data_IF_130015940944
#
_entry.id   IF_130015940944
#
_cell.length_a   1.000
_cell.length_b   1.000
_cell.length_c   1.000
_cell.angle_alpha   90.00
_cell.angle_beta   90.00
_cell.angle_gamma   90.00
#
_symmetry.space_group_name_H-M   'P 1'
#
loop_
_entity.id
_entity.type
_entity.pdbx_description
1 polymer ?
#
# COMPACT_ATOMS: atom_id res chain seq x y z
N UNK A 1 7.69 -51.00 -44.87
CA UNK A 1 8.17 -50.50 -46.53
C UNK A 1 6.61 -50.73 -47.36
N UNK A 2 6.58 -49.51 -48.13
CA UNK A 2 7.21 -47.73 -47.93
C UNK A 2 6.26 -47.32 -47.37
N UNK A 3 6.77 -45.90 -46.37
CA UNK A 3 7.38 -45.15 -47.01
C UNK A 3 6.99 -43.43 -47.26
N UNK A 4 6.78 -42.30 -46.28
CA UNK A 4 7.23 -41.01 -46.81
C UNK A 4 6.35 -40.53 -47.79
N UNK A 5 5.18 -39.02 -47.51
CA UNK A 5 6.32 -38.06 -47.33
C UNK A 5 5.50 -36.49 -46.76
N UNK A 6 6.29 -35.86 -46.08
CA UNK A 6 6.45 -34.73 -45.50
C UNK A 6 6.34 -33.70 -46.12
N UNK A 7 5.29 -32.51 -45.84
CA UNK A 7 5.60 -31.24 -46.36
C UNK A 7 4.55 -29.95 -45.56
N UNK A 8 5.61 -29.50 -44.25
CA UNK A 8 5.51 -28.02 -44.68
C UNK A 8 4.76 -26.74 -44.92
N UNK A 9 4.08 -26.25 -43.41
CA UNK A 9 3.41 -25.70 -43.93
C UNK A 9 4.27 -24.30 -42.35
N UNK A 10 5.24 -23.15 -43.25
CA UNK A 10 5.97 -22.31 -42.66
C UNK A 10 4.68 -21.23 -42.78
N UNK A 11 4.50 -19.72 -42.12
CA UNK A 11 5.28 -19.01 -41.76
C UNK A 11 5.73 -18.34 -40.54
N UNK A 12 6.58 -18.19 -40.79
CA UNK A 12 6.97 -16.62 -40.95
C UNK A 12 7.07 -15.83 -39.20
N UNK A 13 8.00 -15.18 -38.07
CA UNK A 13 7.57 -14.38 -37.79
C UNK A 13 9.32 -14.45 -36.75
N UNK A 14 10.23 -13.88 -37.27
CA UNK A 14 11.52 -12.78 -36.58
C UNK A 14 11.87 -13.35 -35.44
N UNK A 15 13.11 -13.76 -35.07
CA UNK A 15 14.14 -13.35 -34.61
C UNK A 15 13.98 -11.48 -34.23
N UNK A 16 13.90 -11.55 -32.71
CA UNK A 16 14.31 -10.23 -32.43
C UNK A 16 15.81 -11.05 -31.22
N UNK A 17 16.39 -10.44 -31.98
CA UNK A 17 17.45 -10.75 -30.99
C UNK A 17 17.77 -9.95 -29.54
N UNK A 18 18.24 -10.49 -28.76
CA UNK A 18 18.56 -10.28 -27.22
C UNK A 18 18.88 -9.15 -27.03
N UNK A 19 18.33 -7.92 -26.74
CA UNK A 19 18.89 -6.71 -26.12
C UNK A 19 18.76 -7.51 -24.81
N UNK A 20 20.28 -7.46 -24.13
CA UNK A 20 20.44 -7.86 -23.10
C UNK A 20 20.02 -7.20 -22.34
N UNK A 21 19.63 -8.20 -21.37
CA UNK A 21 18.66 -7.74 -19.42
C UNK A 21 19.57 -8.80 -18.91
N UNK A 22 20.89 -8.33 -18.31
CA UNK A 22 21.41 -9.07 -17.13
C UNK A 22 20.52 -9.06 -15.58
N UNK A 23 19.36 -9.65 -15.64
CA UNK A 23 18.80 -9.59 -14.77
C UNK A 23 17.64 -11.17 -14.68
N UNK A 24 18.21 -12.25 -14.08
CA UNK A 24 17.86 -13.58 -13.97
C UNK A 24 16.45 -13.42 -12.86
N UNK A 25 16.25 -12.16 -12.22
CA UNK A 25 15.24 -12.18 -11.11
C UNK A 25 13.79 -11.78 -12.37
N UNK A 26 13.94 -10.95 -13.31
CA UNK A 26 12.94 -10.89 -14.23
C UNK A 26 12.55 -12.20 -14.95
N UNK A 27 13.19 -12.56 -15.04
CA UNK A 27 13.02 -14.30 -16.07
C UNK A 27 12.64 -15.48 -15.27
N UNK A 28 12.70 -15.05 -13.39
CA UNK A 28 12.13 -15.78 -12.84
C UNK A 28 11.00 -15.72 -12.49
N UNK A 29 10.47 -14.13 -12.23
CA UNK A 29 9.40 -13.27 -12.04
C UNK A 29 8.36 -13.45 -13.11
N UNK A 30 8.90 -13.68 -14.49
CA UNK A 30 8.03 -14.39 -15.60
C UNK A 30 7.74 -15.60 -15.78
N UNK A 31 8.29 -16.54 -14.82
CA UNK A 31 8.09 -17.81 -15.06
C UNK A 31 6.97 -18.04 -14.00
N UNK A 32 6.83 -17.16 -12.71
CA UNK A 32 6.13 -17.31 -11.62
C UNK A 32 4.73 -17.16 -12.02
N UNK A 33 4.50 -15.66 -13.06
CA UNK A 33 3.42 -15.43 -13.69
C UNK A 33 2.82 -16.31 -14.46
N UNK A 34 3.58 -17.37 -15.66
CA UNK A 34 2.53 -18.24 -16.25
C UNK A 34 2.43 -19.08 -15.57
N UNK A 35 2.80 -19.68 -13.71
CA UNK A 35 1.84 -20.96 -13.24
C UNK A 35 0.51 -20.18 -12.97
N UNK A 36 0.16 -19.16 -12.79
CA UNK A 36 -1.38 -18.87 -12.37
C UNK A 36 -2.40 -19.30 -13.11
N UNK A 37 -3.26 -20.17 -12.77
CA UNK A 37 -4.12 -20.32 -13.10
C UNK A 37 -5.52 -19.75 -13.48
N UNK A 38 -6.32 -19.64 -14.52
CA UNK A 38 -7.02 -18.82 -14.89
C UNK A 38 -8.63 -18.38 -14.32
N UNK A 39 -8.05 -18.80 -12.86
CA UNK A 39 -9.46 -20.09 -12.12
C UNK A 39 -10.10 -18.65 -11.50
N UNK A 40 -11.15 -18.42 -11.28
CA UNK A 40 -12.27 -17.48 -10.62
C UNK A 40 -11.94 -16.37 -10.55
N UNK A 41 -11.39 -15.15 -11.03
CA UNK A 41 -11.59 -13.58 -11.50
C UNK A 41 -12.22 -13.34 -12.37
N UNK A 42 -12.99 -11.91 -12.60
CA UNK A 42 -13.62 -11.51 -13.70
C UNK A 42 -12.41 -11.19 -14.47
N UNK A 43 -12.85 -11.45 -16.15
CA UNK A 43 -11.65 -11.13 -16.68
C UNK A 43 -10.74 -9.79 -16.82
N UNK A 44 -12.21 -8.49 -16.79
CA UNK A 44 -11.18 -7.46 -16.47
C UNK A 44 -10.34 -6.76 -15.49
N UNK A 45 -10.89 -7.55 -14.67
CA UNK A 45 -9.62 -7.53 -12.86
C UNK A 45 -8.45 -7.97 -13.49
N UNK A 46 -8.52 -9.25 -13.98
CA UNK A 46 -6.86 -10.08 -14.57
C UNK A 46 -6.62 -9.36 -14.99
N UNK A 47 -6.64 -8.52 -15.92
CA UNK A 47 -6.03 -7.84 -17.36
C UNK A 47 -5.44 -6.43 -16.34
N UNK A 48 -6.37 -5.65 -15.19
CA UNK A 48 -6.13 -5.11 -14.72
C UNK A 48 -4.85 -5.12 -13.71
N UNK A 49 -4.79 -6.02 -12.88
CA UNK A 49 -4.18 -6.49 -12.08
C UNK A 49 -2.71 -7.22 -12.31
N UNK A 50 -2.50 -7.60 -14.02
CA UNK A 50 -1.59 -8.28 -14.64
C UNK A 50 -0.88 -6.66 -15.11
N UNK A 51 -1.65 -5.51 -15.20
CA UNK A 51 -1.30 -4.37 -15.63
C UNK A 51 -0.67 -3.85 -15.23
N UNK A 52 -0.83 -3.71 -14.12
CA UNK A 52 -0.21 -3.18 -12.62
C UNK A 52 1.00 -4.07 -11.39
N UNK A 53 0.89 -5.22 -11.98
CA UNK A 53 2.47 -6.28 -11.82
C UNK A 53 3.57 -5.94 -12.47
N UNK A 54 3.00 -5.50 -13.66
CA UNK A 54 4.30 -5.31 -14.85
C UNK A 54 4.64 -3.53 -14.27
N UNK A 55 4.17 -2.80 -13.54
CA UNK A 55 4.68 -1.67 -13.36
C UNK A 55 5.63 -1.36 -11.62
N UNK A 56 6.07 -2.90 -11.13
CA UNK A 56 5.65 -3.18 -9.97
C UNK A 56 7.38 -2.89 -9.38
N UNK A 57 8.68 -3.60 -10.23
CA UNK A 57 10.17 -3.80 -10.76
C UNK A 57 10.24 -1.68 -11.03
N UNK A 58 10.06 -1.26 -11.75
CA UNK A 58 9.99 0.06 -11.41
C UNK A 58 9.80 1.21 -10.62
N UNK A 59 8.28 0.79 -9.92
CA UNK A 59 7.98 1.36 -8.44
C UNK A 59 8.93 1.08 -7.52
N UNK A 60 9.31 -0.70 -7.14
CA UNK A 60 10.30 -0.68 -6.24
C UNK A 60 11.62 -0.29 -6.51
N UNK A 61 12.38 -0.10 -7.85
CA UNK A 61 13.54 1.11 -7.83
C UNK A 61 13.20 2.32 -6.97
N UNK A 62 12.07 2.72 -7.61
CA UNK A 62 11.77 4.12 -7.13
C UNK A 62 11.52 4.50 -6.06
N UNK A 63 11.01 3.47 -5.06
CA UNK A 63 10.83 3.60 -3.69
C UNK A 63 12.54 3.31 -2.84
N UNK A 64 13.05 2.49 -3.52
CA UNK A 64 14.70 2.31 -3.02
C UNK A 64 15.35 3.29 -3.08
N UNK A 65 15.12 4.14 -4.23
CA UNK A 65 15.87 5.54 -4.87
C UNK A 65 15.42 6.63 -3.60
N UNK A 66 13.88 6.38 -2.94
CA UNK A 66 13.57 7.38 -1.53
C UNK A 66 13.68 7.09 -0.56
N UNK A 67 14.67 5.78 -0.34
CA UNK A 67 15.37 5.30 0.59
C UNK A 67 14.52 4.58 1.80
N UNK A 68 13.29 4.33 0.57
CA UNK A 68 12.35 3.04 1.25
C UNK A 68 12.66 1.60 0.87
N UNK A 69 12.25 0.80 1.62
CA UNK A 69 12.03 -0.56 1.16
C UNK A 69 10.66 -1.20 0.35
N UNK A 70 10.33 -1.21 -0.53
CA UNK A 70 9.24 -1.90 -1.20
C UNK A 70 9.43 -3.29 -1.19
N UNK A 71 7.71 -3.82 -1.10
CA UNK A 71 7.70 -5.02 -0.89
C UNK A 71 6.41 -6.07 -2.03
N UNK A 72 6.28 -6.39 -2.73
CA UNK A 72 4.88 -6.64 -3.40
C UNK A 72 4.87 -8.15 -3.47
N UNK A 73 3.44 -8.29 -2.94
CA UNK A 73 2.53 -9.53 -2.96
C UNK A 73 1.32 -9.73 -3.82
N UNK A 74 1.06 -10.99 -4.53
CA UNK A 74 -0.37 -11.27 -4.76
C UNK A 74 -1.53 -11.72 -4.03
N UNK A 75 -0.91 -11.72 -3.01
CA UNK A 75 -2.44 -11.84 -1.71
C UNK A 75 -1.99 -11.19 -0.50
N UNK A 76 -3.36 -11.03 0.08
CA UNK A 76 -2.94 -10.31 1.49
C UNK A 76 -3.02 -11.04 2.52
N UNK A 77 -2.72 -12.50 2.14
CA UNK A 77 -2.49 -13.45 3.28
C UNK A 77 -0.81 -13.78 3.14
N UNK A 78 0.08 -13.40 2.12
CA UNK A 78 1.29 -13.38 1.56
C UNK A 78 2.06 -12.53 2.54
N UNK A 79 1.31 -11.32 2.12
CA UNK A 79 1.85 -10.10 2.63
C UNK A 79 1.67 -10.21 4.24
N UNK A 80 0.59 -10.34 5.05
CA UNK A 80 0.36 -10.79 6.40
C UNK A 80 1.58 -11.66 7.12
N UNK A 81 1.72 -12.72 6.37
CA UNK A 81 2.56 -13.82 6.87
C UNK A 81 4.24 -13.50 6.90
N UNK A 82 4.65 -12.58 5.96
CA UNK A 82 5.93 -11.86 5.64
C UNK A 82 6.31 -10.66 6.73
N UNK A 83 5.13 -9.84 6.93
CA UNK A 83 5.10 -8.92 8.02
C UNK A 83 4.77 -9.34 9.17
N UNK A 84 4.64 -10.46 9.50
CA UNK A 84 4.62 -10.92 11.22
C UNK A 84 5.87 -11.31 11.23
N UNK A 85 6.41 -11.80 10.47
CA UNK A 85 7.98 -12.38 10.90
C UNK A 85 8.66 -11.79 10.51
N UNK A 86 8.66 -10.26 10.51
CA UNK A 86 9.66 -8.93 10.75
C UNK A 86 9.38 -8.27 12.13
N UNK A 87 8.28 -9.01 12.32
CA UNK A 87 7.97 -8.15 14.33
C UNK A 87 8.38 -9.47 14.85
N UNK A 88 9.38 -9.01 15.63
CA UNK A 88 9.62 -9.49 16.83
C UNK A 88 8.67 -9.65 17.79
N UNK A 89 8.32 -11.18 18.80
CA UNK A 89 7.38 -10.91 19.50
C UNK A 89 7.68 -10.25 21.11
N UNK A 90 6.41 -9.83 21.56
CA UNK A 90 6.57 -8.80 22.80
C UNK A 90 6.86 -7.18 22.17
N UNK A 91 7.35 -6.93 20.72
CA UNK A 91 7.27 -5.90 20.17
C UNK A 91 5.71 -4.77 20.52
N UNK A 92 6.25 -3.73 20.89
CA UNK A 92 5.02 -2.31 20.68
C UNK A 92 4.80 -2.15 19.93
N UNK A 93 3.05 -1.82 19.53
CA UNK A 93 3.16 -1.71 17.76
C UNK A 93 1.90 -0.58 17.82
N UNK A 94 1.51 0.69 17.51
CA UNK A 94 0.75 1.26 17.29
C UNK A 94 0.61 1.18 15.83
N UNK A 95 -0.95 2.33 15.52
CA UNK A 95 -1.51 1.90 14.29
C UNK A 95 -1.96 3.44 13.88
N UNK A 96 -2.37 3.85 12.70
CA UNK A 96 -3.00 4.95 12.40
C UNK A 96 -4.42 5.22 12.03
N UNK A 97 -5.42 3.82 12.17
CA UNK A 97 -6.35 3.47 11.91
C UNK A 97 -6.73 3.38 10.83
N UNK A 98 -6.52 2.18 9.81
CA UNK A 98 -6.43 1.79 8.65
C UNK A 98 -7.38 0.78 8.24
N UNK A 99 -7.94 1.03 7.35
CA UNK A 99 -8.64 -0.27 6.57
C UNK A 99 -7.99 -1.29 5.60
N UNK A 100 -6.98 -0.46 4.82
CA UNK A 100 -6.11 -1.72 4.38
C UNK A 100 -5.41 -2.81 5.30
N UNK A 101 -5.42 -1.99 6.58
CA UNK A 101 -4.36 -3.06 7.62
C UNK A 101 -5.89 -3.92 7.49
N UNK A 102 -7.21 -3.23 8.50
CA UNK A 102 -8.28 -4.41 8.82
C UNK A 102 -8.31 -5.36 7.60
N UNK A 103 -8.48 -4.79 6.44
CA UNK A 103 -9.27 -5.50 5.62
C UNK A 103 -7.92 -7.11 4.94
N UNK A 104 -6.90 -6.22 4.97
CA UNK A 104 -6.02 -7.49 5.01
C UNK A 104 -6.05 -8.85 5.99
N UNK A 105 -6.44 -8.14 6.57
CA UNK A 105 -6.63 -9.68 7.83
C UNK A 105 -5.24 -9.54 8.82
N UNK A 106 -4.64 -8.25 8.65
CA UNK A 106 -3.04 -8.22 9.44
C UNK A 106 -3.44 -7.73 10.71
N UNK A 107 -4.62 -6.96 10.85
CA UNK A 107 -4.93 -6.36 12.28
C UNK A 107 -5.29 -7.69 12.91
N UNK A 108 -6.56 -8.50 12.55
CA UNK A 108 -6.69 -9.90 13.77
C UNK A 108 -5.71 -10.66 13.77
N UNK A 109 -4.59 -10.78 12.53
CA UNK A 109 -3.67 -11.96 13.16
C UNK A 109 -2.50 -10.95 13.94
N UNK A 110 -2.29 -9.95 13.79
CA UNK A 110 -1.77 -9.02 15.19
C UNK A 110 -2.40 -9.16 16.61
N UNK A 111 -4.05 -9.06 16.70
CA UNK A 111 -4.65 -9.04 17.81
C UNK A 111 -4.29 -10.81 18.27
N UNK A 112 -4.01 -11.90 17.61
CA UNK A 112 -3.94 -13.23 17.74
C UNK A 112 -2.78 -13.83 18.17
N UNK A 113 -1.01 -12.63 17.99
CA UNK A 113 -0.48 -12.52 18.00
C UNK A 113 -0.04 -11.77 19.55
N UNK A 114 1.59 -12.42 19.95
CA UNK A 114 2.40 -12.26 21.13
C UNK A 114 3.06 -10.69 20.90
N UNK A 115 2.13 -9.85 20.81
CA UNK A 115 2.58 -8.38 20.93
C UNK A 115 1.70 -7.30 21.74
N UNK A 116 2.43 -6.16 21.54
CA UNK A 116 1.86 -4.76 22.75
C UNK A 116 1.33 -4.22 21.72
N UNK A 117 0.10 -4.50 21.52
CA UNK A 117 -0.96 -3.62 20.61
C UNK A 117 -1.55 -2.79 20.98
N UNK A 118 -1.09 -1.10 20.88
CA UNK A 118 -1.71 0.07 21.13
C UNK A 118 -3.02 0.53 20.97
N UNK A 119 -3.93 0.00 21.32
CA UNK A 119 -5.15 0.25 21.13
C UNK A 119 -5.76 1.65 21.77
N UNK A 120 -6.29 2.61 20.61
CA UNK A 120 -6.41 3.72 20.92
C UNK A 120 -7.91 4.15 21.44
N UNK A 121 -8.94 2.91 21.80
CA UNK A 121 -10.20 2.67 22.07
C UNK A 121 -10.25 3.96 23.60
N UNK A 122 -9.45 2.96 24.54
CA UNK A 122 -9.80 2.99 25.56
C UNK A 122 -9.05 4.73 26.08
N UNK A 123 -8.40 4.89 25.72
CA UNK A 123 -7.70 7.01 26.02
C UNK A 123 -8.72 7.50 25.40
N UNK A 124 -9.62 7.51 24.08
CA UNK A 124 -10.73 8.84 24.09
C UNK A 124 -11.41 8.63 24.65
N UNK A 125 -11.90 7.34 25.32
CA UNK A 125 -13.03 7.40 26.71
C UNK A 125 -12.55 8.12 27.74
N UNK A 126 -11.11 8.00 28.09
CA UNK A 126 -10.70 8.69 29.15
C UNK A 126 -10.64 10.65 29.00
N UNK A 127 -10.06 10.65 28.17
CA UNK A 127 -9.39 12.29 27.35
C UNK A 127 -8.04 12.28 27.48
N UNK A 128 -7.05 10.78 27.60
CA UNK A 128 -5.81 10.61 27.82
C UNK A 128 -5.11 10.87 26.02
N UNK A 129 -5.84 11.06 25.21
CA UNK A 129 -5.30 11.00 23.45
C UNK A 129 -4.28 11.57 23.48
N UNK A 130 -3.63 12.33 24.48
CA UNK A 130 -1.97 12.61 24.22
C UNK A 130 -1.33 11.77 24.66
N UNK A 131 -1.67 11.30 25.89
CA UNK A 131 -0.78 9.76 26.64
C UNK A 131 -0.20 8.89 25.18
N UNK A 132 -1.97 8.20 25.10
CA UNK A 132 -2.16 7.32 23.58
C UNK A 132 -0.63 8.09 22.92
N UNK A 133 -1.07 9.14 22.28
CA UNK A 133 -0.13 9.50 21.15
C UNK A 133 1.63 9.63 21.47
N UNK A 134 1.70 10.06 22.59
CA UNK A 134 3.22 9.60 23.61
C UNK A 134 3.49 8.73 23.40
N UNK A 135 2.87 7.43 23.50
CA UNK A 135 3.04 5.58 23.32
C UNK A 135 3.16 5.32 22.18
N UNK A 136 2.27 5.79 21.24
CA UNK A 136 2.11 5.56 20.18
C UNK A 136 3.76 6.48 19.14
N UNK A 137 4.68 7.59 19.70
CA UNK A 137 5.48 7.73 19.18
C UNK A 137 6.66 6.94 19.47
N UNK A 138 6.30 6.46 20.94
CA UNK A 138 7.71 5.66 21.35
C UNK A 138 7.42 4.01 20.64
N UNK A 139 6.69 3.79 19.83
CA UNK A 139 6.07 2.76 19.98
C UNK A 139 6.87 1.85 18.88
N UNK A 140 7.61 0.39 18.88
CA UNK A 140 9.00 -0.39 18.13
C UNK A 140 8.27 -0.10 16.73
N UNK A 141 7.00 -0.11 16.47
CA UNK A 141 6.19 -0.02 15.14
C UNK A 141 5.13 0.56 14.75
N UNK A 142 4.97 1.38 13.94
CA UNK A 142 3.95 2.43 13.50
C UNK A 142 3.54 1.33 11.79
N UNK A 143 2.06 0.88 12.17
CA UNK A 143 1.08 0.10 11.24
C UNK A 143 0.28 1.21 10.47
N UNK A 144 0.47 2.05 9.03
CA UNK A 144 -0.72 2.64 8.52
C UNK A 144 -0.53 1.85 6.82
N UNK A 145 -1.52 2.89 6.36
CA UNK A 145 -1.38 2.81 5.02
C UNK A 145 -1.47 4.57 4.47
N UNK A 146 -1.11 4.86 3.07
CA UNK A 146 -1.53 6.00 2.43
C UNK A 146 -2.41 6.51 1.88
N UNK A 147 -3.14 7.64 1.66
CA UNK A 147 -3.92 8.03 1.01
C UNK A 147 -4.18 7.95 -0.74
N UNK A 148 -2.38 8.12 -0.74
CA UNK A 148 -2.00 7.84 -2.24
C UNK A 148 -0.48 7.78 -2.12
N UNK A 149 -0.35 6.92 -3.39
CA UNK A 149 1.05 6.33 -3.61
C UNK A 149 1.58 6.77 -5.50
N UNK A 150 2.78 7.28 -5.79
CA UNK A 150 2.60 7.55 -7.02
C UNK A 150 3.29 6.50 -7.28
N UNK A 151 4.11 6.24 -8.97
CA UNK A 151 4.85 5.36 -9.37
C UNK A 151 6.14 5.64 -9.35
N UNK A 152 6.54 6.98 -9.03
CA UNK A 152 7.78 7.31 -8.50
C UNK A 152 8.39 6.89 -6.64
N UNK A 153 7.24 6.27 -6.77
CA UNK A 153 7.16 6.45 -4.53
C UNK A 153 7.55 7.45 -3.95
N UNK A 154 6.70 8.07 -4.30
CA UNK A 154 6.25 9.81 -3.31
C UNK A 154 4.62 8.77 -2.49
N UNK A 155 4.43 9.30 -1.25
CA UNK A 155 3.72 8.91 -0.23
C UNK A 155 2.94 9.80 0.23
N UNK A 156 1.70 10.36 -0.34
CA UNK A 156 0.96 11.42 -0.07
C UNK A 156 0.04 11.00 0.78
N UNK A 157 -0.25 11.48 2.25
CA UNK A 157 -1.14 11.10 3.20
C UNK A 157 -1.58 12.51 3.80
N UNK A 158 -2.84 12.36 4.36
CA UNK A 158 -3.65 13.74 4.66
C UNK A 158 -4.28 13.67 5.96
N UNK A 159 -4.24 14.18 6.95
CA UNK A 159 -4.84 14.03 8.76
C UNK A 159 -5.87 15.16 8.93
N UNK A 160 -6.74 14.96 10.13
CA UNK A 160 -7.24 16.07 10.46
C UNK A 160 -6.30 16.51 11.74
N UNK A 161 -5.98 15.66 12.59
CA UNK A 161 -5.71 15.80 13.75
C UNK A 161 -3.63 15.55 13.44
N UNK A 162 -3.61 15.11 12.77
CA UNK A 162 -1.98 15.27 12.44
C UNK A 162 -1.23 14.37 12.80
N UNK A 163 -1.86 13.93 13.91
CA UNK A 163 -0.74 12.59 14.98
C UNK A 163 -0.22 11.78 13.66
N UNK A 164 -1.23 10.93 12.67
CA UNK A 164 -0.59 9.94 12.24
C UNK A 164 0.60 10.22 11.03
N UNK A 165 0.43 11.74 10.92
CA UNK A 165 1.51 12.45 10.01
C UNK A 165 2.88 12.42 10.62
N UNK A 166 2.38 12.92 11.83
CA UNK A 166 3.76 13.03 12.32
C UNK A 166 4.69 12.01 13.11
N UNK A 167 3.91 10.38 13.41
CA UNK A 167 4.48 9.21 13.54
C UNK A 167 5.39 8.72 12.25
N UNK A 168 4.29 8.96 11.02
CA UNK A 168 5.09 8.38 9.96
C UNK A 168 6.77 9.32 9.38
N UNK A 169 6.54 10.49 9.67
CA UNK A 169 7.52 11.34 9.87
C UNK A 169 8.51 11.72 10.75
N UNK A 170 8.38 11.17 12.04
CA UNK A 170 9.12 11.20 13.13
C UNK A 170 8.47 10.29 14.42
N UNK A 171 8.68 9.36 14.88
CA UNK A 171 7.76 8.65 16.05
C UNK A 171 8.94 7.42 15.96
N UNK A 172 8.10 6.12 15.34
CA UNK A 172 8.40 4.77 15.68
C UNK A 172 9.43 4.13 14.81
N UNK A 173 10.11 3.39 15.58
CA UNK A 173 11.50 2.95 14.89
C UNK A 173 11.41 2.59 13.90
N UNK A 174 10.20 1.59 13.24
CA UNK A 174 9.92 1.50 11.85
C UNK A 174 8.24 1.88 11.40
N UNK A 175 8.16 2.13 10.32
CA UNK A 175 6.97 2.18 9.87
C UNK A 175 6.57 1.38 8.68
N UNK A 176 5.51 0.90 8.69
CA UNK A 176 5.32 -0.24 7.60
C UNK A 176 3.95 0.45 7.32
N UNK A 177 4.12 0.58 5.90
CA UNK A 177 2.78 1.44 4.90
C UNK A 177 2.35 -0.23 4.11
N UNK A 178 1.01 -0.31 4.51
CA UNK A 178 0.14 -1.55 3.57
C UNK A 178 -0.39 -0.78 2.41
N UNK A 179 -0.35 -1.43 1.53
CA UNK A 179 -0.73 -0.38 0.07
C UNK A 179 -1.38 -1.19 -1.30
N UNK A 180 -3.10 -1.20 -1.01
CA UNK A 180 -3.01 -1.83 -2.29
C UNK A 180 -2.80 -0.72 -3.40
N UNK A 181 -3.51 -1.82 -4.92
CA UNK A 181 -3.36 -1.14 -6.06
C UNK A 181 -3.99 -0.22 -6.59
N UNK A 182 -5.11 0.05 -6.19
CA UNK A 182 -5.90 1.05 -6.03
C UNK A 182 -5.37 2.54 -5.58
N UNK A 183 -4.50 2.32 -5.05
CA UNK A 183 -3.94 3.29 -3.85
C UNK A 183 -2.42 4.21 -5.21
N UNK A 184 -2.19 3.76 -6.13
CA UNK A 184 -1.32 4.25 -7.48
C UNK A 184 -1.96 5.06 -7.89
N UNK A 185 -1.49 6.34 -8.22
CA UNK A 185 -1.10 7.45 -9.18
C UNK A 185 0.23 7.73 -9.89
N UNK A 186 -0.64 8.86 -11.17
CA UNK A 186 0.90 8.72 -11.92
C UNK A 186 1.60 10.21 -11.94
N UNK A 187 1.39 10.93 -10.39
CA UNK A 187 2.09 12.19 -9.88
C UNK A 187 1.37 12.40 -8.71
N UNK A 188 2.06 13.64 -7.76
CA UNK A 188 1.70 14.17 -7.02
C UNK A 188 0.23 14.16 -7.15
N UNK A 189 -0.22 15.55 -8.21
CA UNK A 189 -1.15 16.33 -8.20
C UNK A 189 -2.50 15.35 -8.77
N UNK A 190 -2.44 14.34 -9.24
CA UNK A 190 -3.04 13.34 -9.55
C UNK A 190 -3.70 12.23 -7.92
N UNK A 191 -2.51 11.95 -6.79
CA UNK A 191 -2.51 12.06 -5.66
C UNK A 191 -3.26 12.90 -4.70
N UNK A 192 -3.00 13.92 -4.71
CA UNK A 192 -4.41 15.27 -4.17
C UNK A 192 -5.64 14.85 -4.68
N UNK A 193 -6.15 14.49 -6.39
CA UNK A 193 -7.32 14.68 -7.46
C UNK A 193 -7.93 13.31 -6.32
N UNK A 194 -6.93 12.27 -6.10
CA UNK A 194 -7.62 10.88 -5.89
C UNK A 194 -8.38 11.04 -3.98
N UNK A 195 -7.19 12.29 -3.48
CA UNK A 195 -7.75 12.20 -2.08
C UNK A 195 -8.87 12.91 -2.06
N UNK A 196 -9.11 13.91 -3.00
CA UNK A 196 -10.24 15.24 -3.09
C UNK A 196 -11.66 14.14 -4.05
N UNK A 197 -11.71 12.90 -4.20
CA UNK A 197 -12.64 12.61 -5.14
C UNK A 197 -12.62 11.21 -4.34
N UNK A 198 -12.05 10.38 -4.13
CA UNK A 198 -11.90 9.43 -3.49
C UNK A 198 -11.98 8.87 -2.14
N UNK A 199 -10.47 9.36 -1.33
CA UNK A 199 -10.11 8.58 0.14
C UNK A 199 -10.74 9.63 0.86
N UNK A 200 -11.09 11.23 0.62
CA UNK A 200 -11.40 11.71 1.96
C UNK A 200 -12.79 11.67 1.82
N UNK A 201 -13.63 11.87 0.64
CA UNK A 201 -15.59 11.68 0.37
C UNK A 201 -15.70 10.25 1.32
N UNK A 202 -14.81 9.15 1.29
CA UNK A 202 -15.59 7.83 2.29
C UNK A 202 -14.88 7.81 3.10
N UNK A 203 -13.81 8.62 3.35
CA UNK A 203 -13.31 8.09 4.79
C UNK A 203 -14.14 9.36 5.67
N UNK A 204 -14.93 10.17 5.28
CA UNK A 204 -15.49 11.15 5.97
C UNK A 204 -16.96 10.63 6.26
N UNK A 205 -17.82 9.53 5.28
CA UNK A 205 -18.38 9.05 5.46
C UNK A 205 -18.37 7.50 6.41
N UNK A 206 -17.28 7.21 6.46
CA UNK A 206 -16.77 5.84 7.05
C UNK A 206 -16.77 6.24 8.69
N UNK A 207 -15.99 8.14 8.68
CA UNK A 207 -16.31 8.34 10.07
C UNK A 207 -17.33 8.95 10.90
N UNK A 208 -18.46 9.22 10.11
CA UNK A 208 -19.50 10.02 10.23
C UNK A 208 -19.66 11.36 10.47
N UNK A 209 -18.31 12.06 9.77
CA UNK A 209 -18.37 13.43 9.68
C UNK A 209 -18.94 14.26 9.09
N UNK A 210 -19.90 15.28 9.66
CA UNK A 210 -20.51 16.52 8.98
C UNK A 210 -19.64 17.70 8.23
N UNK A 211 -19.46 16.69 7.07
CA UNK A 211 -18.87 17.65 5.78
C UNK A 211 -19.06 17.44 4.77
N UNK A 212 -18.64 18.49 3.78
CA UNK A 212 -19.43 18.31 2.29
C UNK A 212 -19.28 17.35 1.80
N UNK A 213 -17.80 16.99 1.60
CA UNK A 213 -17.74 15.80 0.56
C UNK A 213 -17.97 14.70 1.11
N UNK A 214 -18.11 14.17 2.59
CA UNK A 214 -19.27 13.30 3.39
C UNK A 214 -21.15 13.09 2.05
N UNK A 215 -21.35 14.28 1.75
CA UNK A 215 -22.64 14.63 1.19
C UNK A 215 -22.49 14.87 0.12
N UNK A 216 -21.47 15.53 -0.70
CA UNK A 216 -21.62 14.95 -2.35
C UNK A 216 -20.83 14.12 -2.72
N UNK A 217 -19.55 13.50 -2.52
CA UNK A 217 -18.60 12.33 -3.15
C UNK A 217 -17.66 13.27 -3.80
N UNK A 218 -17.41 14.65 -3.07
CA UNK A 218 -16.35 15.37 -3.76
C UNK A 218 -15.73 16.39 -3.23
N UNK A 219 -14.72 16.91 -2.90
CA UNK A 219 -14.21 17.97 -2.51
C UNK A 219 -14.45 19.34 -2.85
N UNK A 220 -14.85 19.92 -1.87
CA UNK A 220 -15.22 21.67 -2.39
C UNK A 220 -14.38 22.56 -1.68
N UNK A 221 -13.02 22.01 -1.10
CA UNK A 221 -12.42 23.03 -0.21
C UNK A 221 -12.80 23.54 0.83
N UNK A 222 -13.49 22.60 1.78
CA UNK A 222 -14.14 23.00 2.67
C UNK A 222 -13.07 23.43 4.30
N UNK A 223 -13.88 24.19 5.04
CA UNK A 223 -12.85 24.79 6.29
C UNK A 223 -14.27 24.25 7.12
N UNK A 224 -14.72 23.52 7.54
CA UNK A 224 -15.95 22.77 7.90
C UNK A 224 -15.34 22.06 9.09
N UNK A 225 -15.87 22.35 10.40
CA UNK A 225 -15.71 22.35 11.90
C UNK A 225 -15.21 20.69 12.24
N UNK A 226 -15.67 20.04 11.42
CA UNK A 226 -15.20 18.57 11.06
C UNK A 226 -14.29 18.17 9.75
N UNK A 227 -13.54 18.94 9.25
CA UNK A 227 -12.44 18.92 8.61
C UNK A 227 -11.94 17.67 8.94
N UNK A 228 -11.15 17.16 8.15
CA UNK A 228 -10.02 15.72 7.79
C UNK A 228 -9.10 15.77 7.14
N UNK A 229 -9.21 16.77 6.31
CA UNK A 229 -8.28 16.83 5.75
C UNK A 229 -7.16 18.29 6.11
N UNK A 230 -7.02 18.72 7.22
CA UNK A 230 -6.71 19.78 7.27
C UNK A 230 -5.03 20.06 7.31
N UNK A 231 -4.07 18.41 7.54
CA UNK A 231 -2.44 18.33 7.12
C UNK A 231 -2.88 17.68 6.08
N UNK A 232 -1.63 18.18 5.57
CA UNK A 232 -1.25 16.77 4.34
C UNK A 232 0.64 16.72 3.85
N UNK A 233 0.73 15.57 3.97
CA UNK A 233 2.53 15.43 3.49
C UNK A 233 2.84 14.92 2.61
N UNK A 234 3.93 14.98 1.59
CA UNK A 234 4.17 14.12 0.98
C UNK A 234 5.48 13.71 1.40
N UNK A 235 5.74 12.39 1.37
CA UNK A 235 6.91 11.73 1.60
C UNK A 235 7.77 11.74 0.76
N UNK A 236 8.53 12.27 0.04
CA UNK A 236 9.54 12.04 -0.98
C UNK A 236 10.93 11.23 -0.87
N UNK A 237 11.35 11.21 0.52
CA UNK A 237 12.77 10.73 1.04
C UNK A 237 12.77 10.28 2.47
N UNK A 238 12.99 8.68 2.86
CA UNK A 238 13.06 8.49 4.16
C UNK A 238 14.66 9.07 4.10
N UNK A 239 14.88 9.62 5.50
CA UNK A 239 16.21 10.55 5.73
C UNK A 239 17.04 9.02 6.72
N UNK A 240 16.24 8.11 7.26
CA UNK A 240 16.38 6.73 7.92
C UNK A 240 16.51 5.19 6.59
N UNK A 241 17.50 5.03 6.49
CA UNK A 241 17.56 3.44 6.25
C UNK A 241 16.51 2.62 6.84
N UNK A 242 16.10 1.93 5.93
CA UNK A 242 15.05 1.16 6.88
C UNK A 242 14.25 1.01 7.30
N UNK A 243 13.85 2.31 7.76
CA UNK A 243 12.61 3.01 9.03
C UNK A 243 11.28 3.18 8.19
N UNK A 244 11.31 3.25 6.66
CA UNK A 244 10.27 3.07 6.16
C UNK A 244 9.80 2.13 5.16
N UNK A 245 8.67 1.13 5.10
CA UNK A 245 8.86 -0.39 4.50
C UNK A 245 7.52 -0.27 3.83
N UNK A 246 7.19 -0.55 2.03
CA UNK A 246 5.68 0.00 1.45
C UNK A 246 5.73 -1.55 1.35
N UNK A 247 4.18 -1.93 2.27
CA UNK A 247 4.33 -3.51 1.28
C UNK A 247 2.85 -3.00 0.53
N UNK A 248 2.77 -3.43 -0.83
CA UNK A 248 2.61 -3.35 -1.63
C UNK A 248 1.37 -4.82 -2.67
N UNK A 249 0.45 -4.98 -2.42
CA UNK A 249 -0.41 -6.15 -2.72
C UNK A 249 -1.19 -5.64 -3.90
N UNK A 250 -0.89 -6.52 -5.34
CA UNK A 250 -2.09 -6.05 -6.54
C UNK A 250 -3.94 -5.89 -5.75
N UNK A 251 -4.21 -6.27 -4.81
CA UNK A 251 -5.32 -6.48 -4.60
C UNK A 251 -5.80 -4.77 -4.39
N UNK A 252 -7.31 -4.48 -4.01
CA UNK A 252 -7.93 -3.12 -4.07
C UNK A 252 -7.84 -3.24 -2.48
N UNK A 253 -7.16 -1.93 -1.67
CA UNK A 253 -7.27 -2.37 -0.35
C UNK A 253 -8.11 -0.92 -0.02
N UNK A 254 -8.61 -1.08 1.04
CA UNK A 254 -9.04 0.50 1.89
C UNK A 254 -9.70 1.20 1.25
N UNK A 255 -9.47 2.66 1.26
CA UNK A 255 -10.30 3.53 0.64
C UNK A 255 -8.61 4.46 -0.11
#
# INVERSE_FOLDING_TARGET
MPQSMNKDIIPLFFWIKAVSCPDISILIYWKKIKKNKRRDLPMEYYYQKTSFSLKIPAILKSLEQNNMEGYYFESCEEMTKDILSRIPEGSTIAWGGSLSIEESGLMDALRRGSYRLLDREPYMNTGDEKKFYGEAVQSDFYLTSANAVTYHGELINTDGIGNRLACMMYGPSQVFFVVGANKFTASIEEGFRRIENIAAPANARRLHRNTPCAKTGRCVHCHAAECLCCYTSVIRHSRFPGRLKVFIVGETLGL
#
